data_IF_224248992967
#
_entry.id   IF_224248992967
#
_cell.length_a   1.000
_cell.length_b   1.000
_cell.length_c   1.000
_cell.angle_alpha   90.00
_cell.angle_beta   90.00
_cell.angle_gamma   90.00
#
_symmetry.space_group_name_H-M   'P 1'
#
loop_
_entity.id
_entity.type
_entity.pdbx_description
1 polymer ?
#
# COMPACT_ATOMS: atom_id res chain seq x y z
N UNK A 1 5.80 23.92 -6.60
CA UNK A 1 4.94 23.48 -6.27
C UNK A 1 5.19 21.76 -5.67
N UNK A 2 5.02 21.61 -4.14
CA UNK A 2 5.78 20.61 -4.21
C UNK A 2 4.52 19.42 -3.59
N UNK A 3 4.91 18.50 -4.21
CA UNK A 3 3.73 17.18 -3.93
C UNK A 3 3.14 16.19 -3.23
N UNK A 4 3.56 17.04 -2.14
CA UNK A 4 3.79 15.99 -0.65
C UNK A 4 2.05 16.15 -0.62
N UNK A 5 1.06 15.56 -0.94
CA UNK A 5 -0.18 15.73 -0.53
C UNK A 5 -0.09 14.32 0.60
N UNK A 6 -0.53 15.47 1.80
CA UNK A 6 -0.56 14.64 3.24
C UNK A 6 -1.38 13.30 3.09
N UNK A 7 -0.84 11.71 2.92
CA UNK A 7 -1.91 10.62 2.86
C UNK A 7 -2.06 10.58 4.21
N UNK A 8 -3.37 10.83 4.86
CA UNK A 8 -3.82 10.31 6.04
C UNK A 8 -3.39 8.70 6.00
N UNK A 9 -2.74 8.36 7.61
CA UNK A 9 -2.36 7.15 7.22
C UNK A 9 -0.38 6.62 8.03
N UNK A 10 -0.33 8.20 9.06
CA UNK A 10 0.23 8.38 9.79
C UNK A 10 -0.46 7.39 10.79
N UNK A 11 0.30 6.15 11.13
CA UNK A 11 -0.11 5.85 12.05
C UNK A 11 0.50 6.45 13.62
N UNK A 12 -0.85 6.99 14.65
CA UNK A 12 -0.19 7.36 15.30
C UNK A 12 0.53 6.64 16.00
N UNK A 13 1.60 6.84 15.75
CA UNK A 13 2.58 6.39 17.34
C UNK A 13 2.83 6.89 18.28
N UNK A 14 1.99 6.27 19.45
CA UNK A 14 1.75 7.12 20.43
C UNK A 14 3.64 7.71 20.95
N UNK A 15 3.58 9.00 21.40
CA UNK A 15 5.08 9.31 21.93
C UNK A 15 5.36 8.66 23.31
N UNK A 16 5.87 6.96 23.31
CA UNK A 16 6.68 6.96 24.10
C UNK A 16 8.09 7.74 24.07
N UNK A 17 8.57 8.87 23.97
CA UNK A 17 9.60 9.42 24.11
C UNK A 17 10.81 8.68 25.36
N UNK A 18 11.42 8.02 24.37
CA UNK A 18 12.61 7.44 24.67
C UNK A 18 12.63 6.20 24.96
N UNK A 19 11.75 4.80 24.93
CA UNK A 19 11.62 3.62 24.99
C UNK A 19 13.01 2.34 24.49
N UNK A 20 13.64 2.70 23.79
CA UNK A 20 14.91 1.37 23.75
C UNK A 20 16.47 2.68 23.57
N UNK A 21 16.61 3.64 24.31
CA UNK A 21 17.89 4.16 24.19
C UNK A 21 18.19 4.64 23.31
N UNK A 22 17.42 5.20 22.49
CA UNK A 22 17.57 6.03 21.25
C UNK A 22 17.40 7.42 21.68
N UNK A 23 18.27 8.30 21.36
CA UNK A 23 18.07 9.84 21.70
C UNK A 23 17.47 10.68 21.08
N UNK A 24 16.82 10.15 19.77
CA UNK A 24 16.64 10.79 18.23
C UNK A 24 14.85 9.95 18.10
N UNK A 25 13.71 11.10 17.67
CA UNK A 25 12.53 10.28 17.76
C UNK A 25 12.46 9.99 15.74
N UNK A 26 11.35 9.52 15.42
CA UNK A 26 11.08 9.90 13.93
C UNK A 26 10.54 11.10 13.66
N UNK A 27 9.98 11.94 14.42
CA UNK A 27 9.25 13.34 13.94
C UNK A 27 10.72 14.23 13.90
N UNK A 28 11.96 13.99 14.24
CA UNK A 28 12.67 14.70 14.21
C UNK A 28 13.70 14.52 12.89
N UNK A 29 13.45 13.04 12.72
CA UNK A 29 14.13 12.88 11.16
C UNK A 29 13.33 13.26 9.95
N UNK A 30 11.95 13.48 10.08
CA UNK A 30 10.92 13.89 9.36
C UNK A 30 11.42 15.02 9.31
N UNK A 31 11.50 16.08 10.47
CA UNK A 31 11.76 17.42 9.92
C UNK A 31 13.09 17.60 9.48
N UNK A 32 14.18 16.72 9.67
CA UNK A 32 15.60 16.49 9.05
C UNK A 32 15.36 16.53 7.67
N UNK A 33 14.50 15.47 6.89
CA UNK A 33 14.24 14.94 5.89
C UNK A 33 13.58 16.17 4.71
N UNK A 34 12.63 17.19 5.66
CA UNK A 34 12.15 18.15 4.95
C UNK A 34 13.12 19.62 4.61
N UNK A 35 14.20 19.43 5.20
CA UNK A 35 15.30 20.38 4.84
C UNK A 35 16.03 20.07 3.92
N UNK A 36 16.72 21.05 2.91
CA UNK A 36 17.64 20.76 2.19
C UNK A 36 18.99 21.68 1.98
N UNK A 37 19.97 20.87 1.49
CA UNK A 37 21.00 21.84 0.71
C UNK A 37 21.90 22.46 2.63
N UNK A 38 21.95 24.19 2.89
CA UNK A 38 22.41 24.75 3.72
C UNK A 38 21.76 24.44 4.74
N UNK A 39 20.79 24.77 4.48
CA UNK A 39 19.58 24.68 6.18
C UNK A 39 19.95 23.04 6.89
N UNK A 40 19.60 22.44 5.81
CA UNK A 40 19.94 21.05 6.34
C UNK A 40 21.22 20.91 7.45
N UNK A 41 22.44 21.18 6.51
CA UNK A 41 23.56 21.67 7.33
C UNK A 41 23.58 22.57 8.64
N UNK A 42 23.23 23.24 8.62
CA UNK A 42 23.02 24.15 9.81
C UNK A 42 22.41 23.43 10.76
N UNK A 43 21.20 22.92 10.78
CA UNK A 43 20.75 22.39 12.01
C UNK A 43 21.28 21.32 12.52
N UNK A 44 21.51 20.39 11.10
CA UNK A 44 22.40 18.98 11.49
C UNK A 44 23.65 19.82 12.59
N UNK A 45 24.32 20.47 12.71
CA UNK A 45 25.81 20.84 13.47
C UNK A 45 25.45 21.64 14.38
N UNK A 46 24.23 21.96 15.04
CA UNK A 46 23.79 22.93 15.78
C UNK A 46 22.88 21.99 16.07
N UNK A 47 21.52 21.03 16.02
CA UNK A 47 21.22 20.26 17.21
C UNK A 47 21.93 18.73 17.60
N UNK A 48 22.64 18.53 16.26
CA UNK A 48 22.64 17.38 16.61
C UNK A 48 24.54 16.75 16.42
N UNK A 49 25.05 17.84 16.37
CA UNK A 49 27.02 17.85 16.10
C UNK A 49 27.43 17.36 15.19
N UNK A 50 26.17 17.69 14.37
CA UNK A 50 27.20 16.56 12.89
C UNK A 50 26.85 15.89 12.64
N UNK A 51 26.81 14.74 11.09
CA UNK A 51 26.53 13.68 11.08
C UNK A 51 27.44 13.00 12.05
N UNK A 52 28.31 12.82 12.94
CA UNK A 52 28.49 11.95 13.94
C UNK A 52 28.12 12.32 15.18
N UNK A 53 27.49 13.17 15.54
CA UNK A 53 26.40 12.81 16.32
C UNK A 53 25.12 12.45 16.33
N UNK A 54 24.71 12.83 14.90
CA UNK A 54 23.79 11.91 14.47
C UNK A 54 23.74 10.64 14.48
N UNK A 55 24.71 9.99 14.14
CA UNK A 55 24.87 8.45 14.27
C UNK A 55 25.44 8.04 15.30
N UNK A 56 25.62 9.11 16.40
CA UNK A 56 25.97 8.52 17.71
C UNK A 56 24.60 8.38 18.33
N UNK A 57 23.36 9.11 18.37
CA UNK A 57 22.38 9.23 18.71
C UNK A 57 21.46 7.79 17.82
N UNK A 58 21.69 8.04 16.84
CA UNK A 58 21.47 6.58 15.98
C UNK A 58 22.01 5.31 16.58
N UNK A 59 22.57 4.89 17.46
CA UNK A 59 23.74 4.12 17.82
C UNK A 59 24.07 3.74 16.45
N UNK A 60 24.38 4.16 15.28
CA UNK A 60 25.19 3.62 14.36
C UNK A 60 26.26 3.78 13.88
N UNK A 61 27.04 3.09 13.43
CA UNK A 61 29.06 3.03 12.93
C UNK A 61 28.71 3.26 11.64
N UNK A 62 30.07 4.92 11.73
CA UNK A 62 29.90 4.90 10.34
C UNK A 62 30.96 4.16 9.52
N UNK A 63 31.84 3.53 9.95
CA UNK A 63 32.83 2.97 8.98
C UNK A 63 32.28 1.18 8.93
N UNK A 64 31.44 1.18 9.67
CA UNK A 64 30.71 -0.51 10.53
C UNK A 64 29.14 -0.79 9.80
N UNK A 65 28.67 0.49 9.40
CA UNK A 65 27.22 0.52 9.84
C UNK A 65 26.46 -0.46 10.95
N UNK A 66 25.56 -0.95 11.03
CA UNK A 66 24.71 -1.64 11.92
C UNK A 66 25.67 -2.94 11.82
N UNK A 67 25.05 -4.12 12.82
CA UNK A 67 25.52 -5.12 13.08
C UNK A 67 24.61 -6.80 12.33
N UNK A 68 24.56 -7.12 11.46
CA UNK A 68 23.84 -7.94 10.73
C UNK A 68 23.09 -9.25 11.85
N UNK A 69 24.51 -9.46 12.51
CA UNK A 69 23.93 -10.61 13.65
C UNK A 69 23.03 -10.06 14.69
N UNK A 70 22.61 -9.27 15.03
CA UNK A 70 21.86 -8.54 16.05
C UNK A 70 20.62 -8.31 15.96
N UNK A 71 19.59 -9.40 15.60
CA UNK A 71 18.50 -9.11 15.40
C UNK A 71 17.80 -8.62 15.79
N UNK A 72 17.81 -8.57 17.35
CA UNK A 72 17.13 -7.84 18.54
C UNK A 72 17.32 -6.09 18.35
N UNK A 73 18.36 -5.56 17.96
CA UNK A 73 18.76 -4.24 17.52
C UNK A 73 17.63 -3.87 16.53
N UNK A 74 17.74 -4.86 15.29
CA UNK A 74 16.97 -4.39 14.36
C UNK A 74 15.40 -4.21 14.34
N UNK A 75 14.99 -5.67 15.49
CA UNK A 75 13.69 -5.47 15.29
C UNK A 75 13.25 -4.32 16.75
N UNK A 76 14.05 -4.02 17.85
CA UNK A 76 13.90 -2.69 18.33
C UNK A 76 13.78 -1.52 17.50
N UNK A 77 14.44 -1.38 16.42
CA UNK A 77 14.52 -0.29 15.55
C UNK A 77 13.14 -0.12 14.53
N UNK A 78 12.63 -1.37 14.23
CA UNK A 78 11.67 -1.19 13.50
C UNK A 78 10.40 -1.37 14.56
N UNK A 79 10.30 -0.89 15.86
CA UNK A 79 9.33 -1.37 16.80
C UNK A 79 9.43 0.54 16.96
N UNK A 80 10.53 0.78 17.09
CA UNK A 80 10.91 2.48 17.58
C UNK A 80 10.61 3.49 16.24
N UNK A 81 11.10 3.27 15.20
CA UNK A 81 10.97 3.79 14.03
C UNK A 81 10.16 3.59 13.02
N UNK A 82 9.31 2.42 13.06
CA UNK A 82 8.55 1.60 11.85
C UNK A 82 9.37 0.50 10.99
N UNK A 83 8.28 -0.34 10.13
CA UNK A 83 8.70 -0.82 9.64
C UNK A 83 9.27 -0.03 7.63
N UNK A 84 10.06 -0.39 6.96
CA UNK A 84 10.21 0.33 5.79
C UNK A 84 9.11 -0.40 4.82
N UNK A 85 8.04 -0.56 4.96
CA UNK A 85 6.97 -1.81 4.59
C UNK A 85 5.80 -0.34 4.25
N UNK A 86 5.08 -0.49 2.98
CA UNK A 86 3.73 0.31 3.06
C UNK A 86 2.93 -0.70 2.97
N UNK A 87 1.76 -0.80 3.63
CA UNK A 87 0.54 -1.56 4.17
C UNK A 87 0.22 -2.05 2.67
N UNK A 88 -0.12 -2.92 2.24
CA UNK A 88 -0.82 -3.21 1.16
C UNK A 88 -2.24 -3.11 1.11
N UNK A 89 -3.09 -2.21 0.15
CA UNK A 89 -4.42 -1.84 0.19
C UNK A 89 -5.25 -3.43 0.62
N UNK A 90 -5.90 -3.26 1.55
CA UNK A 90 -6.63 -5.07 1.52
C UNK A 90 -7.29 -5.32 0.55
N UNK A 91 -7.57 -6.26 0.13
CA UNK A 91 -8.44 -6.92 -1.06
C UNK A 91 -9.76 -7.21 -0.92
N UNK A 92 -10.54 -6.39 -1.79
CA UNK A 92 -12.19 -6.39 -2.40
C UNK A 92 -12.03 -7.59 -2.29
N UNK A 93 -13.91 -8.39 -1.34
CA UNK A 93 -14.09 -9.37 -1.37
C UNK A 93 -14.30 -9.23 -2.73
N UNK A 94 -14.56 -10.89 -3.33
CA UNK A 94 -16.00 -10.96 -4.46
C UNK A 94 -17.32 -10.57 -4.74
N UNK A 95 -17.77 -10.35 -3.51
CA UNK A 95 -19.17 -9.93 -2.97
C UNK A 95 -19.22 -7.90 -2.99
N UNK A 96 -18.39 -7.73 -2.62
CA UNK A 96 -17.88 -6.63 -2.90
C UNK A 96 -17.46 -5.73 -4.08
N UNK A 97 -16.47 -6.64 -4.92
CA UNK A 97 -16.57 -6.75 -6.37
C UNK A 97 -17.81 -6.79 -7.08
N UNK A 98 -19.15 -7.51 -7.33
CA UNK A 98 -20.07 -8.08 -7.55
C UNK A 98 -21.16 -6.76 -6.76
N UNK A 99 -21.03 -6.32 -5.84
CA UNK A 99 -21.95 -5.09 -5.53
C UNK A 99 -21.46 -3.83 -6.40
N UNK A 100 -19.92 -3.95 -6.52
CA UNK A 100 -19.72 -2.57 -7.18
C UNK A 100 -20.04 -2.70 -9.00
N UNK A 101 -20.03 -3.75 -9.36
CA UNK A 101 -20.29 -4.18 -10.63
C UNK A 101 -21.50 -3.81 -10.73
N UNK A 102 -22.38 -4.02 -9.64
CA UNK A 102 -24.24 -4.19 -9.99
C UNK A 102 -24.34 -2.47 -10.01
N UNK A 103 -23.04 -1.58 -9.48
CA UNK A 103 -23.82 -0.25 -9.47
C UNK A 103 -23.30 0.94 -10.95
N UNK A 104 -23.00 -0.23 -11.68
CA UNK A 104 -22.27 0.44 -13.10
C UNK A 104 -23.83 1.50 -13.67
N UNK A 105 -23.79 2.48 -14.19
CA UNK A 105 -24.28 2.53 -14.86
C UNK A 105 -25.04 1.82 -16.12
N UNK A 106 -24.43 1.22 -16.61
CA UNK A 106 -24.96 0.11 -17.85
C UNK A 106 -25.16 -1.02 -17.44
N UNK A 107 -25.20 -1.46 -16.38
CA UNK A 107 -25.95 -2.49 -15.39
C UNK A 107 -27.17 -2.48 -15.02
N UNK A 108 -27.16 -1.10 -14.53
CA UNK A 108 -28.19 -0.31 -14.11
C UNK A 108 -29.44 -0.42 -14.92
N UNK A 109 -29.22 0.48 -16.11
CA UNK A 109 -30.40 0.63 -17.26
C UNK A 109 -30.45 -0.95 -18.02
N UNK A 110 -29.70 -1.81 -17.85
CA UNK A 110 -30.11 -2.98 -18.45
C UNK A 110 -31.43 -3.75 -17.55
N UNK A 111 -31.05 -4.01 -15.92
CA UNK A 111 -32.10 -4.15 -15.44
C UNK A 111 -33.03 -3.31 -15.34
N UNK A 112 -32.96 -2.17 -14.93
CA UNK A 112 -33.89 -1.46 -15.59
C UNK A 112 -35.17 -1.55 -16.56
N UNK A 113 -34.98 -1.99 -17.96
CA UNK A 113 -35.14 -2.41 -19.13
C UNK A 113 -35.80 -3.91 -18.73
N UNK A 114 -35.15 -4.77 -18.21
CA UNK A 114 -35.56 -5.84 -17.75
C UNK A 114 -36.73 -5.45 -16.89
N UNK A 115 -36.93 -5.16 -16.09
CA UNK A 115 -38.25 -4.99 -14.85
C UNK A 115 -39.41 -4.41 -15.82
N UNK A 116 -39.31 -3.35 -16.46
CA UNK A 116 -39.78 -2.88 -17.09
C UNK A 116 -40.23 -3.85 -18.38
N UNK A 117 -39.72 -4.60 -18.98
CA UNK A 117 -39.98 -5.69 -20.37
C UNK A 117 -41.15 -7.13 -19.80
N UNK A 118 -40.69 -7.36 -18.20
CA UNK A 118 -41.43 -7.97 -17.52
C UNK A 118 -42.52 -7.14 -17.22
N UNK A 119 -42.96 -6.10 -16.81
CA UNK A 119 -44.04 -5.58 -15.83
C UNK A 119 -45.00 -5.68 -17.05
N UNK A 120 -44.54 -5.09 -18.42
CA UNK A 120 -45.49 -4.93 -19.52
C UNK A 120 -45.56 -6.26 -20.20
N UNK A 121 -44.99 -7.35 -19.82
CA UNK A 121 -45.69 -8.94 -20.05
C UNK A 121 -46.78 -8.83 -19.57
N UNK A 122 -47.62 -8.59 -18.39
CA UNK A 122 -47.94 -8.97 -16.97
C UNK A 122 -49.14 -7.94 -17.55
N UNK A 123 -48.98 -6.59 -17.79
CA UNK A 123 -50.03 -5.78 -18.55
C UNK A 123 -51.16 -5.99 -19.73
N UNK A 124 -50.65 -6.85 -20.72
CA UNK A 124 -50.88 -7.66 -21.37
C UNK A 124 -52.04 -8.54 -21.30
N UNK A 125 -53.23 -8.15 -21.94
CA UNK A 125 -54.37 -9.65 -21.80
C UNK A 125 -53.87 -10.72 -22.15
N UNK A 126 -54.39 -12.01 -21.31
CA UNK A 126 -53.64 -13.38 -21.53
C UNK A 126 -53.71 -13.86 -22.71
N UNK A 127 -53.83 -13.11 -24.08
CA UNK A 127 -54.85 -13.68 -25.38
C UNK A 127 -53.19 -13.34 -26.00
N UNK A 128 -52.71 -14.88 -26.62
CA UNK A 128 -51.64 -15.27 -27.29
C UNK A 128 -50.08 -15.07 -26.78
N UNK A 129 -49.74 -16.40 -26.51
CA UNK A 129 -48.17 -16.66 -26.72
C UNK A 129 -47.57 -16.46 -25.36
N UNK A 130 -46.95 -17.96 -24.52
CA UNK A 130 -46.29 -18.01 -23.91
C UNK A 130 -44.36 -17.65 -23.96
N UNK A 131 -44.41 -16.83 -25.31
CA UNK A 131 -43.58 -16.39 -25.51
C UNK A 131 -42.90 -14.86 -24.81
N UNK A 132 -43.53 -14.33 -24.57
CA UNK A 132 -42.98 -12.70 -23.95
C UNK A 132 -42.54 -12.91 -22.38
N UNK A 133 -43.04 -13.43 -21.62
CA UNK A 133 -42.39 -14.06 -20.69
C UNK A 133 -40.68 -14.56 -20.80
N UNK A 134 -40.71 -15.24 -21.86
CA UNK A 134 -39.26 -15.43 -22.43
C UNK A 134 -38.29 -14.81 -22.39
N UNK A 135 -38.94 -13.18 -23.11
CA UNK A 135 -37.81 -12.38 -23.27
C UNK A 135 -37.47 -11.65 -21.90
N UNK A 136 -38.31 -10.90 -21.13
CA UNK A 136 -37.63 -10.63 -20.19
C UNK A 136 -36.22 -11.29 -19.10
N UNK A 137 -37.13 -12.60 -19.05
CA UNK A 137 -36.10 -13.80 -18.25
C UNK A 137 -34.62 -14.04 -19.43
N UNK A 138 -34.60 -13.79 -20.54
CA UNK A 138 -33.74 -14.16 -21.16
C UNK A 138 -32.53 -12.67 -21.13
N UNK A 139 -33.04 -11.69 -20.53
CA UNK A 139 -32.49 -10.37 -20.54
C UNK A 139 -31.85 -10.16 -19.18
N UNK A 140 -32.59 -10.78 -18.35
CA UNK A 140 -31.95 -11.20 -16.74
C UNK A 140 -30.66 -12.36 -16.66
N UNK A 141 -30.96 -13.32 -17.16
CA UNK A 141 -30.28 -14.45 -17.36
C UNK A 141 -28.63 -13.81 -18.14
N UNK A 142 -28.80 -12.88 -19.20
CA UNK A 142 -27.89 -12.19 -19.88
C UNK A 142 -27.14 -10.95 -18.88
N UNK A 143 -28.03 -9.92 -18.51
CA UNK A 143 -27.38 -9.47 -17.41
C UNK A 143 -26.33 -10.39 -16.80
N UNK A 144 -26.89 -11.54 -15.52
CA UNK A 144 -26.27 -12.02 -14.73
C UNK A 144 -25.23 -12.72 -14.99
N UNK A 145 -24.82 -13.28 -16.77
CA UNK A 145 -23.81 -13.55 -16.74
C UNK A 145 -22.85 -12.79 -17.00
N UNK A 146 -22.93 -11.73 -17.93
CA UNK A 146 -21.84 -10.14 -17.90
C UNK A 146 -21.67 -9.44 -16.36
N UNK A 147 -22.47 -9.50 -15.32
CA UNK A 147 -21.77 -9.04 -13.67
C UNK A 147 -20.70 -10.20 -13.35
N UNK A 148 -21.83 -11.32 -13.56
CA UNK A 148 -20.46 -12.73 -13.15
C UNK A 148 -18.75 -13.08 -13.94
N UNK A 149 -18.89 -12.46 -15.48
CA UNK A 149 -18.16 -12.81 -16.02
C UNK A 149 -16.99 -11.25 -15.90
N UNK A 150 -17.40 -10.22 -15.58
CA UNK A 150 -16.57 -8.81 -15.44
C UNK A 150 -16.54 -8.94 -14.00
N UNK A 151 -17.15 -9.72 -12.99
CA UNK A 151 -16.72 -9.66 -11.62
C UNK A 151 -15.52 -10.61 -11.13
N UNK A 152 -15.52 -11.55 -12.37
CA UNK A 152 -14.32 -12.94 -12.32
C UNK A 152 -13.27 -12.08 -12.92
N UNK A 153 -13.31 -11.53 -14.08
CA UNK A 153 -12.42 -10.88 -14.61
C UNK A 153 -11.56 -9.92 -13.70
N UNK A 154 -12.27 -8.85 -13.05
CA UNK A 154 -11.74 -8.35 -11.84
C UNK A 154 -10.97 -8.33 -10.90
N UNK A 155 -11.84 -9.43 -10.21
CA UNK A 155 -10.76 -10.33 -9.11
C UNK A 155 -9.77 -11.60 -9.36
N UNK A 156 -9.51 -11.79 -10.86
CA UNK A 156 -8.57 -12.55 -11.32
C UNK A 156 -7.47 -10.96 -11.31
N UNK A 157 -7.69 -10.43 -11.96
CA UNK A 157 -6.68 -9.24 -12.43
C UNK A 157 -5.96 -8.93 -10.71
N UNK A 158 -7.09 -8.64 -9.90
CA UNK A 158 -6.99 -8.29 -8.44
C UNK A 158 -5.77 -8.92 -7.97
N UNK A 159 -5.83 -10.53 -8.00
CA UNK A 159 -5.40 -11.66 -7.52
C UNK A 159 -4.35 -11.31 -8.29
N UNK A 160 -3.49 -10.96 -9.56
CA UNK A 160 -2.83 -11.43 -10.71
C UNK A 160 -1.78 -9.94 -10.25
N UNK A 161 -2.02 -9.13 -9.84
CA UNK A 161 -1.50 -7.93 -9.39
C UNK A 161 -1.00 -7.84 -8.22
N UNK A 162 -1.52 -8.54 -6.75
CA UNK A 162 -0.68 -8.74 -6.17
C UNK A 162 0.38 -9.97 -5.83
N UNK A 163 -0.11 -11.07 -6.81
CA UNK A 163 1.24 -11.69 -6.84
C UNK A 163 2.26 -11.18 -7.87
N UNK A 164 2.16 -10.49 -8.58
CA UNK A 164 3.07 -9.55 -9.41
C UNK A 164 3.76 -8.89 -8.39
N UNK A 165 2.91 -7.82 -7.51
CA UNK A 165 3.38 -6.63 -6.23
C UNK A 165 4.38 -7.68 -5.28
N UNK A 166 4.15 -8.83 -4.81
CA UNK A 166 4.47 -9.68 -4.21
C UNK A 166 6.18 -10.31 -4.39
N UNK A 167 5.51 -10.36 -5.55
CA UNK A 167 7.58 -10.84 -6.66
C UNK A 167 8.36 -9.67 -6.72
N UNK A 168 7.75 -8.24 -7.14
CA UNK A 168 8.34 -7.44 -7.45
C UNK A 168 9.44 -6.80 -6.10
N UNK A 169 8.36 -6.72 -5.18
CA UNK A 169 8.79 -6.55 -3.75
C UNK A 169 9.94 -7.25 -2.82
N UNK A 170 9.97 -8.90 -3.71
CA UNK A 170 11.14 -9.63 -2.90
C UNK A 170 12.54 -9.18 -3.99
N UNK A 171 11.74 -9.06 -5.18
CA UNK A 171 13.17 -8.75 -6.07
C UNK A 171 14.29 -7.42 -5.65
N UNK A 172 13.55 -6.52 -5.28
CA UNK A 172 14.57 -5.10 -5.17
C UNK A 172 15.26 -4.95 -3.49
N UNK A 173 16.72 -5.36 -4.32
CA UNK A 173 17.87 -5.73 -3.30
C UNK A 173 18.18 -4.19 -3.07
N UNK A 174 18.31 -3.83 -1.96
CA UNK A 174 19.35 -2.40 -1.90
C UNK A 174 21.15 -3.13 -1.35
N UNK A 175 22.03 -2.30 -1.34
CA UNK A 175 23.61 -2.33 -1.07
C UNK A 175 23.16 -1.70 0.06
N UNK A 176 23.62 -2.45 1.22
CA UNK A 176 23.75 -1.38 2.57
C UNK A 176 25.29 -1.84 3.03
N UNK A 177 26.14 -1.27 3.91
CA UNK A 177 26.96 -1.34 4.98
C UNK A 177 26.78 -2.09 5.85
N UNK A 178 26.92 -3.40 6.37
CA UNK A 178 26.57 -3.39 7.51
C UNK A 178 27.54 -4.86 7.86
N UNK A 179 28.35 -4.79 9.40
CA UNK A 179 29.52 -5.55 9.83
C UNK A 179 31.09 -5.20 9.29
N UNK A 180 30.68 -3.54 8.57
CA UNK A 180 31.85 -3.38 7.89
C UNK A 180 31.90 -4.12 6.57
N UNK A 181 30.63 -4.84 5.44
CA UNK A 181 30.72 -5.40 4.42
C UNK A 181 29.95 -4.84 3.83
N UNK A 182 29.92 -4.73 2.41
CA UNK A 182 28.84 -4.74 1.15
C UNK A 182 28.26 -5.52 1.81
N UNK A 183 26.58 -5.55 2.46
CA UNK A 183 26.02 -6.58 2.08
C UNK A 183 24.40 -6.10 0.82
N UNK A 184 23.69 -7.57 0.30
CA UNK A 184 22.22 -6.82 0.05
C UNK A 184 21.38 -7.38 0.68
N UNK A 185 20.72 -6.56 0.91
CA UNK A 185 19.44 -6.47 1.84
C UNK A 185 18.32 -6.26 0.76
N UNK A 186 16.79 -6.81 1.53
CA UNK A 186 15.44 -6.20 0.21
C UNK A 186 15.15 -5.11 1.19
N UNK A 187 14.65 -4.31 0.35
CA UNK A 187 14.55 -2.77 0.43
C UNK A 187 13.31 -2.68 1.89
N UNK A 188 12.65 -3.60 1.89
CA UNK A 188 11.49 -3.81 2.81
C UNK A 188 12.38 -4.25 4.63
N UNK A 189 13.81 -4.96 4.44
CA UNK A 189 14.56 -4.96 5.61
C UNK A 189 15.14 -3.90 6.03
N UNK A 190 15.17 -2.76 5.61
CA UNK A 190 15.75 -1.33 5.61
C UNK A 190 15.32 -0.72 6.82
N UNK A 191 16.14 -0.40 7.68
CA UNK A 191 16.23 -0.03 9.28
C UNK A 191 16.70 1.43 9.44
N UNK A 192 16.35 2.40 10.54
CA UNK A 192 16.77 3.88 10.20
C UNK A 192 18.20 3.39 11.24
N UNK A 193 19.40 3.86 10.54
CA UNK A 193 20.35 3.94 10.41
C UNK A 193 21.78 2.80 9.67
N UNK A 194 20.75 2.17 8.93
CA UNK A 194 21.22 1.57 7.43
C UNK A 194 21.83 2.76 6.73
N UNK A 195 23.59 2.53 6.49
CA UNK A 195 24.29 3.45 5.21
C UNK A 195 24.06 2.61 3.69
N UNK A 196 23.13 3.20 2.97
CA UNK A 196 22.73 2.98 1.94
C UNK A 196 23.70 3.21 0.92
N UNK A 197 24.45 2.63 0.02
CA UNK A 197 25.38 2.48 -1.13
C UNK A 197 24.57 3.05 -2.37
N UNK A 198 24.32 4.76 -2.85
CA UNK A 198 23.70 4.76 -4.03
C UNK A 198 24.89 4.79 -4.85
N UNK A 199 24.25 3.66 -6.02
CA UNK A 199 24.87 3.48 -7.53
C UNK A 199 23.91 4.51 -8.27
N UNK A 200 25.18 5.61 -9.36
CA UNK A 200 24.24 5.80 -10.16
C UNK A 200 24.15 5.17 -11.50
#
# INVERSE_FOLDING_TARGET
MPLFKKKEGIVEMEEDGGSYGFDINVTQLVELMELHGKELIDKLNNDYGGLNGLLQKLKANSQKGLESDNETDLEERRNVFGENKIPPKPMKSFLKLCWEALHDLMIIILLVCSIVSIGLSFYKAPDENNSTNKKGVAILIAVLVVVTVTAFNDWRKEKQFRGLQTKIESDQLSNVVRDGKVQQVNVFDLVVGDMCLIKY
#
